data_IF_686684589814
#
_entry.id   IF_686684589814
#
_cell.length_a   1.000
_cell.length_b   1.000
_cell.length_c   1.000
_cell.angle_alpha   90.00
_cell.angle_beta   90.00
_cell.angle_gamma   90.00
#
_symmetry.space_group_name_H-M   'P 1'
#
loop_
_entity.id
_entity.type
_entity.pdbx_description
1 polymer ?
#
# COMPACT_ATOMS: atom_id res chain seq x y z
N UNK A 1 115.55 76.69 -18.01
CA UNK A 1 115.13 75.82 -18.03
C UNK A 1 113.45 76.49 -18.86
N UNK A 2 113.54 76.28 -20.15
CA UNK A 2 111.98 76.77 -20.49
C UNK A 2 112.04 75.95 -22.18
N UNK A 3 111.32 74.65 -21.47
CA UNK A 3 111.64 73.46 -22.76
C UNK A 3 110.25 74.12 -24.10
N UNK A 4 110.74 73.42 -25.26
CA UNK A 4 110.13 73.51 -26.54
C UNK A 4 108.44 73.49 -26.32
N UNK A 5 108.41 73.75 -27.34
CA UNK A 5 106.73 74.13 -28.14
C UNK A 5 106.87 73.82 -29.55
N UNK A 6 106.53 72.76 -30.27
CA UNK A 6 106.82 72.25 -31.97
C UNK A 6 105.44 72.74 -32.12
N UNK A 7 104.90 73.56 -33.25
CA UNK A 7 103.87 73.76 -33.51
C UNK A 7 103.79 73.03 -34.76
N UNK A 8 102.82 71.97 -34.49
CA UNK A 8 101.97 71.38 -35.32
C UNK A 8 101.46 72.00 -36.24
N UNK A 9 101.89 72.43 -37.80
CA UNK A 9 100.93 72.74 -38.51
C UNK A 9 100.12 71.38 -39.53
N UNK A 10 99.39 70.68 -38.77
CA UNK A 10 98.70 69.01 -39.72
C UNK A 10 98.44 70.17 -41.15
N UNK A 11 98.51 68.98 -41.77
CA UNK A 11 98.22 69.07 -43.10
C UNK A 11 97.02 68.84 -43.81
N UNK A 12 96.22 69.75 -45.00
CA UNK A 12 94.93 69.79 -44.94
C UNK A 12 94.02 68.33 -45.52
N UNK A 13 95.34 67.55 -46.13
CA UNK A 13 94.86 66.37 -46.06
C UNK A 13 94.74 65.13 -44.66
N UNK A 14 94.98 65.35 -43.45
CA UNK A 14 94.91 64.75 -42.92
C UNK A 14 93.86 65.14 -41.80
N UNK A 15 93.19 66.18 -42.35
CA UNK A 15 91.97 66.90 -41.36
C UNK A 15 91.02 66.48 -42.16
N UNK A 16 90.98 66.10 -44.13
CA UNK A 16 89.75 65.54 -44.85
C UNK A 16 89.88 64.01 -44.64
N UNK A 17 90.93 63.77 -44.63
CA UNK A 17 90.80 61.96 -43.94
C UNK A 17 90.18 61.67 -42.80
N UNK A 18 90.44 62.58 -41.85
CA UNK A 18 90.06 62.06 -40.32
C UNK A 18 88.15 62.52 -40.60
N UNK A 19 87.90 64.05 -41.63
CA UNK A 19 86.15 64.24 -41.53
C UNK A 19 85.91 62.68 -42.60
N UNK A 20 86.49 62.09 -43.32
CA UNK A 20 85.73 61.38 -44.27
C UNK A 20 85.53 60.11 -43.62
N UNK A 21 86.80 59.70 -42.81
CA UNK A 21 86.32 59.07 -41.39
C UNK A 21 85.48 59.04 -40.85
N UNK A 22 84.91 59.87 -39.94
CA UNK A 22 84.16 60.10 -39.05
C UNK A 22 82.73 59.91 -39.90
N UNK A 23 82.62 60.37 -41.47
CA UNK A 23 81.16 60.51 -42.07
C UNK A 23 80.85 58.93 -42.35
N UNK A 24 82.18 58.14 -42.24
CA UNK A 24 81.97 56.85 -42.88
C UNK A 24 81.92 56.18 -41.12
N UNK A 25 81.72 56.24 -40.53
CA UNK A 25 81.52 55.62 -39.01
C UNK A 25 80.39 56.31 -38.78
N UNK A 26 79.99 57.61 -39.21
CA UNK A 26 78.50 57.88 -38.81
C UNK A 26 77.64 57.42 -39.41
N UNK A 27 77.32 57.20 -40.64
CA UNK A 27 77.08 56.59 -41.79
C UNK A 27 76.37 55.27 -41.65
N UNK A 28 77.68 54.56 -41.11
CA UNK A 28 77.60 53.05 -40.77
C UNK A 28 76.20 53.10 -39.38
N UNK A 29 77.27 53.77 -38.29
CA UNK A 29 76.44 53.33 -37.44
C UNK A 29 74.48 54.01 -37.12
N UNK A 30 74.64 54.82 -38.25
CA UNK A 30 73.18 55.30 -38.79
C UNK A 30 72.16 54.12 -39.17
N UNK A 31 72.86 53.80 -40.46
CA UNK A 31 72.22 52.28 -41.15
C UNK A 31 71.98 51.34 -40.03
N UNK A 32 73.36 50.76 -39.26
CA UNK A 32 73.39 49.89 -37.64
C UNK A 32 71.94 49.59 -37.22
N UNK A 33 72.20 51.23 -36.54
CA UNK A 33 70.29 51.73 -35.92
C UNK A 33 69.30 51.19 -36.97
N UNK A 34 68.89 52.12 -38.00
CA UNK A 34 68.18 51.67 -38.83
C UNK A 34 67.53 49.98 -39.15
N UNK A 35 69.08 49.32 -39.56
CA UNK A 35 68.47 48.04 -39.87
C UNK A 35 67.62 47.04 -38.12
N UNK A 36 68.60 47.55 -37.02
CA UNK A 36 68.18 47.12 -35.93
C UNK A 36 66.60 47.94 -35.61
N UNK A 37 66.47 48.53 -35.58
CA UNK A 37 64.68 49.30 -35.82
C UNK A 37 64.13 48.20 -36.54
N UNK A 38 64.71 48.49 -37.81
CA UNK A 38 63.35 47.67 -38.93
C UNK A 38 63.25 46.08 -38.30
N UNK A 39 64.28 45.48 -38.03
CA UNK A 39 64.82 44.31 -37.58
C UNK A 39 63.95 44.36 -36.17
N UNK A 40 63.81 45.20 -35.53
CA UNK A 40 62.37 44.76 -33.69
C UNK A 40 61.19 45.40 -34.48
N UNK A 41 60.95 46.38 -35.47
CA UNK A 41 59.68 46.01 -35.60
C UNK A 41 59.21 45.25 -36.32
N UNK A 42 60.08 44.22 -37.00
CA UNK A 42 59.49 43.02 -37.97
C UNK A 42 59.15 41.99 -36.92
N UNK A 43 59.88 41.87 -35.77
CA UNK A 43 59.83 40.63 -34.77
C UNK A 43 58.56 40.94 -33.94
N UNK A 44 58.33 42.45 -33.23
CA UNK A 44 57.03 42.85 -32.94
C UNK A 44 55.67 42.44 -33.52
N UNK A 45 55.50 42.38 -34.89
CA UNK A 45 55.10 42.37 -35.88
C UNK A 45 54.59 40.73 -35.79
N UNK A 46 55.52 40.34 -35.62
CA UNK A 46 55.63 38.61 -36.11
C UNK A 46 55.01 38.01 -34.62
N UNK A 47 55.62 38.93 -33.39
CA UNK A 47 54.88 38.69 -32.14
C UNK A 47 53.42 38.74 -32.17
N UNK A 48 53.38 39.94 -32.85
CA UNK A 48 51.88 40.43 -32.70
C UNK A 48 50.38 39.40 -33.19
N UNK A 49 51.21 38.83 -33.90
CA UNK A 49 50.19 37.79 -35.12
C UNK A 49 50.40 36.53 -34.43
N UNK A 50 51.17 36.02 -33.80
CA UNK A 50 50.99 34.60 -33.26
C UNK A 50 50.21 35.05 -31.86
N UNK A 51 50.47 35.75 -31.19
CA UNK A 51 49.75 36.34 -30.35
C UNK A 51 48.40 36.21 -30.49
N UNK A 52 47.82 36.84 -31.50
CA UNK A 52 46.60 36.90 -32.18
C UNK A 52 46.20 35.86 -32.86
N UNK A 53 46.73 35.00 -33.42
CA UNK A 53 46.64 33.47 -33.37
C UNK A 53 45.97 32.72 -32.68
N UNK A 54 46.99 32.60 -31.38
CA UNK A 54 46.93 31.72 -30.29
C UNK A 54 45.84 32.23 -29.79
N UNK A 55 45.42 33.68 -29.53
CA UNK A 55 43.93 34.26 -28.97
C UNK A 55 42.86 33.97 -29.49
N UNK A 56 42.63 33.69 -30.74
CA UNK A 56 41.49 33.31 -31.40
C UNK A 56 41.60 31.75 -31.89
N UNK A 57 42.59 31.17 -31.56
CA UNK A 57 42.24 29.60 -31.55
C UNK A 57 41.55 29.18 -29.59
N UNK A 58 42.25 30.05 -28.48
CA UNK A 58 41.88 30.18 -27.22
C UNK A 58 39.98 30.26 -27.13
N UNK A 59 40.17 31.91 -27.60
CA UNK A 59 38.40 31.32 -28.05
C UNK A 59 37.54 31.06 -28.53
N UNK A 60 37.80 30.32 -29.74
CA UNK A 60 37.26 29.52 -30.99
C UNK A 60 36.69 27.93 -29.93
N UNK A 61 38.24 27.48 -28.92
CA UNK A 61 37.58 26.17 -27.86
C UNK A 61 37.18 26.98 -27.02
N UNK A 62 37.17 28.25 -26.01
CA UNK A 62 36.33 28.62 -25.13
C UNK A 62 34.72 28.49 -25.57
N UNK A 63 34.58 29.12 -26.51
CA UNK A 63 33.09 29.26 -27.54
C UNK A 63 32.76 27.72 -27.46
N UNK A 64 33.73 26.67 -28.27
CA UNK A 64 33.27 25.57 -28.65
C UNK A 64 33.23 24.78 -27.37
N UNK A 65 33.27 24.78 -25.99
CA UNK A 65 33.46 24.35 -24.74
C UNK A 65 31.75 24.93 -24.42
N UNK A 66 31.68 25.94 -24.45
CA UNK A 66 30.59 26.89 -23.98
C UNK A 66 29.12 26.37 -24.24
N UNK A 67 29.46 25.99 -25.78
CA UNK A 67 28.01 25.54 -26.38
C UNK A 67 28.15 24.23 -26.31
N UNK A 68 28.98 23.62 -26.06
CA UNK A 68 29.15 21.97 -25.72
C UNK A 68 28.40 21.54 -24.86
N UNK A 69 28.22 22.64 -23.55
CA UNK A 69 28.13 22.56 -22.07
C UNK A 69 26.74 22.87 -22.40
N UNK A 70 26.20 23.38 -22.64
CA UNK A 70 25.08 24.51 -22.87
C UNK A 70 23.89 23.47 -23.63
N UNK A 71 24.80 23.09 -24.66
CA UNK A 71 23.85 21.70 -25.29
C UNK A 71 23.74 20.54 -25.03
N UNK A 72 24.61 20.20 -23.69
CA UNK A 72 24.46 19.36 -22.42
C UNK A 72 23.16 19.23 -21.52
N UNK A 73 23.28 20.64 -20.95
CA UNK A 73 22.77 21.60 -19.98
C UNK A 73 21.20 21.05 -20.44
N UNK A 74 21.09 21.53 -21.77
CA UNK A 74 19.44 21.34 -22.10
C UNK A 74 19.11 19.91 -22.78
N UNK A 75 19.84 19.38 -23.30
CA UNK A 75 19.41 17.87 -23.54
C UNK A 75 18.81 17.59 -21.99
N UNK A 76 19.47 17.30 -21.06
CA UNK A 76 19.58 16.76 -19.24
C UNK A 76 17.79 17.52 -18.44
N UNK A 77 18.08 18.52 -18.97
CA UNK A 77 16.39 19.75 -18.47
C UNK A 77 15.52 18.90 -19.08
N UNK A 78 15.06 19.05 -20.73
CA UNK A 78 14.19 18.43 -21.41
C UNK A 78 14.68 16.96 -20.80
N UNK A 79 14.87 16.00 -20.58
CA UNK A 79 14.50 14.60 -20.29
C UNK A 79 14.48 14.72 -18.93
N UNK A 80 14.78 15.18 -18.09
CA UNK A 80 14.04 16.05 -16.52
C UNK A 80 13.16 16.01 -16.71
N UNK A 81 12.60 17.13 -17.67
CA UNK A 81 10.95 17.56 -17.39
C UNK A 81 10.34 16.12 -18.24
N UNK A 82 10.71 15.45 -19.40
CA UNK A 82 9.93 14.36 -19.92
C UNK A 82 9.82 13.42 -18.77
N UNK A 83 10.66 13.12 -18.02
CA UNK A 83 10.59 11.91 -17.42
C UNK A 83 10.07 12.12 -15.98
N UNK A 84 9.96 13.34 -15.60
CA UNK A 84 8.72 13.94 -14.81
C UNK A 84 7.30 13.93 -15.13
N UNK A 85 6.98 14.68 -16.38
CA UNK A 85 6.01 14.62 -16.90
C UNK A 85 5.22 13.09 -17.03
N UNK A 86 6.21 12.03 -17.67
CA UNK A 86 5.87 10.73 -17.73
C UNK A 86 5.75 10.30 -16.21
N UNK A 87 6.34 10.03 -15.24
CA UNK A 87 6.19 9.80 -13.87
C UNK A 87 4.94 10.34 -13.59
N UNK A 88 4.61 11.64 -13.54
CA UNK A 88 3.07 12.13 -13.01
C UNK A 88 1.77 11.71 -13.55
N UNK A 89 2.31 11.36 -15.24
CA UNK A 89 1.26 10.88 -15.65
C UNK A 89 0.43 8.93 -15.35
N UNK A 90 1.87 8.16 -15.17
CA UNK A 90 1.67 7.04 -14.60
C UNK A 90 0.77 7.16 -13.14
N UNK A 91 1.68 8.46 -11.77
CA UNK A 91 0.89 8.15 -10.39
C UNK A 91 -0.01 8.87 -10.86
N UNK A 92 -0.94 9.35 -11.41
CA UNK A 92 -1.95 10.31 -11.90
C UNK A 92 -3.14 9.05 -12.32
N UNK A 93 -2.82 8.29 -13.43
CA UNK A 93 -3.04 6.88 -13.97
C UNK A 93 -3.64 5.78 -12.94
N UNK A 94 -2.35 5.73 -12.30
CA UNK A 94 -2.63 5.09 -11.37
C UNK A 94 -3.10 5.35 -9.99
N UNK A 95 -3.19 6.40 -9.87
CA UNK A 95 -4.35 6.92 -8.70
C UNK A 95 -6.22 6.87 -9.19
N UNK A 96 -5.95 7.32 -10.10
CA UNK A 96 -7.12 7.43 -10.99
C UNK A 96 -8.00 5.62 -11.24
N UNK A 97 -7.01 5.12 -11.78
CA UNK A 97 -7.93 3.50 -11.65
C UNK A 97 -8.34 2.85 -10.07
N UNK A 98 -7.61 3.30 -9.11
CA UNK A 98 -7.80 2.68 -7.68
C UNK A 98 -8.97 3.64 -7.25
N UNK A 99 -9.22 5.01 -7.35
CA UNK A 99 -10.66 5.30 -7.34
C UNK A 99 -11.58 4.47 -7.87
N UNK A 100 -11.60 4.53 -9.26
CA UNK A 100 -12.43 3.57 -10.17
C UNK A 100 -12.90 2.32 -9.59
N UNK A 101 -11.86 1.31 -9.00
CA UNK A 101 -11.80 -0.17 -8.39
C UNK A 101 -12.88 0.47 -7.05
N UNK A 102 -12.35 1.57 -6.41
CA UNK A 102 -13.18 1.60 -4.90
C UNK A 102 -14.43 2.31 -5.10
N UNK A 103 -14.65 2.68 -5.96
CA UNK A 103 -16.00 3.15 -6.41
C UNK A 103 -16.84 1.96 -7.08
N UNK A 104 -16.54 1.01 -8.13
CA UNK A 104 -16.97 0.27 -8.53
C UNK A 104 -17.24 -1.11 -7.03
N UNK A 105 -16.63 -1.40 -6.17
CA UNK A 105 -16.53 -1.92 -5.17
C UNK A 105 -17.83 -1.44 -4.74
N UNK A 106 -17.81 0.07 -4.04
CA UNK A 106 -18.56 -0.05 -3.48
C UNK A 106 -19.93 0.79 -3.67
N UNK A 107 -20.20 0.59 -5.39
CA UNK A 107 -21.54 0.17 -6.46
C UNK A 107 -22.09 -0.91 -5.92
N UNK A 108 -21.62 -2.39 -5.95
CA UNK A 108 -21.49 -3.68 -6.14
C UNK A 108 -21.93 -4.22 -4.61
N UNK A 109 -21.37 -3.53 -3.80
CA UNK A 109 -21.46 -3.68 -2.15
C UNK A 109 -23.05 -3.33 -1.94
N UNK A 110 -23.37 -1.89 -2.35
CA UNK A 110 -24.68 -1.03 -2.64
C UNK A 110 -25.74 -2.11 -3.35
N UNK A 111 -25.82 -2.51 -4.48
CA UNK A 111 -26.51 -3.75 -5.35
C UNK A 111 -26.72 -4.87 -4.59
N UNK A 112 -25.80 -5.41 -4.05
CA UNK A 112 -25.72 -6.69 -2.68
C UNK A 112 -26.80 -6.61 -2.10
N UNK A 113 -26.45 -4.81 -0.75
CA UNK A 113 -27.29 -4.89 0.08
C UNK A 113 -29.04 -4.89 -0.19
N UNK A 114 -28.90 -3.85 -1.47
CA UNK A 114 -30.46 -3.39 -1.84
C UNK A 114 -31.17 -5.13 -2.67
N UNK A 115 -30.70 -6.16 -2.56
CA UNK A 115 -30.75 -7.72 -3.51
C UNK A 115 -31.50 -8.26 -1.79
N UNK A 116 -30.30 -8.09 -0.75
CA UNK A 116 -30.77 -8.76 0.05
C UNK A 116 -31.25 -8.08 0.81
N UNK A 117 -31.91 -7.06 1.33
CA UNK A 117 -32.85 -6.43 1.55
C UNK A 117 -34.59 -6.72 1.07
N UNK A 118 -34.21 -6.56 -0.29
CA UNK A 118 -35.32 -6.84 -0.59
C UNK A 118 -35.99 -8.43 -0.62
N UNK A 119 -35.03 -9.43 -0.28
CA UNK A 119 -35.55 -10.82 -0.09
C UNK A 119 -35.74 -10.95 1.53
N UNK A 120 -35.19 -10.27 2.57
CA UNK A 120 -35.83 -10.03 3.21
C UNK A 120 -36.53 -9.68 3.52
N UNK A 121 -37.02 -8.74 3.08
CA UNK A 121 -38.56 -8.01 2.68
C UNK A 121 -39.44 -9.13 2.28
N UNK A 122 -39.29 -9.83 1.23
CA UNK A 122 -40.51 -11.37 0.77
C UNK A 122 -40.42 -12.25 1.52
N UNK A 123 -39.32 -12.48 2.44
CA UNK A 123 -39.10 -13.58 3.39
C UNK A 123 -40.43 -12.96 4.69
N UNK A 124 -40.41 -11.74 5.17
CA UNK A 124 -41.33 -11.08 6.22
C UNK A 124 -42.70 -11.16 5.15
N UNK A 125 -42.53 -10.68 4.44
CA UNK A 125 -44.06 -10.74 4.16
C UNK A 125 -44.53 -12.25 3.60
N UNK A 126 -43.86 -13.22 3.21
CA UNK A 126 -44.38 -14.64 3.21
C UNK A 126 -44.08 -14.65 4.59
N UNK A 127 -43.74 -14.54 5.94
CA UNK A 127 -44.02 -14.91 7.29
C UNK A 127 -45.08 -14.47 7.82
N UNK A 128 -45.76 -12.84 7.70
CA UNK A 128 -47.37 -12.36 7.56
C UNK A 128 -48.09 -13.23 7.39
N UNK A 129 -47.97 -13.49 6.03
CA UNK A 129 -48.92 -14.08 5.23
C UNK A 129 -49.48 -15.48 5.77
N UNK A 130 -48.60 -16.49 6.31
CA UNK A 130 -48.42 -17.60 6.74
C UNK A 130 -49.28 -17.11 8.50
N UNK A 131 -48.39 -16.17 9.01
CA UNK A 131 -49.17 -16.52 10.11
C UNK A 131 -51.02 -16.09 10.15
N UNK A 132 -51.53 -15.22 9.35
CA UNK A 132 -52.70 -15.27 9.10
C UNK A 132 -53.41 -15.84 8.35
N UNK A 133 -52.94 -16.99 7.75
CA UNK A 133 -53.37 -18.56 7.47
C UNK A 133 -53.45 -19.45 8.40
N UNK A 134 -52.50 -19.10 9.54
CA UNK A 134 -52.57 -20.48 11.05
C UNK A 134 -53.81 -19.65 11.77
N UNK A 135 -54.23 -18.10 11.67
CA UNK A 135 -54.90 -17.67 12.52
C UNK A 135 -56.44 -17.93 11.82
N UNK A 136 -56.77 -17.89 10.92
CA UNK A 136 -57.83 -18.00 10.22
C UNK A 136 -58.13 -19.91 10.15
N UNK A 137 -56.95 -20.44 10.14
CA UNK A 137 -57.32 -21.92 10.20
C UNK A 137 -57.53 -22.31 11.72
N UNK A 138 -57.08 -21.62 12.81
CA UNK A 138 -57.11 -21.48 14.29
C UNK A 138 -58.85 -21.11 14.61
N UNK A 139 -59.35 -19.95 14.04
CA UNK A 139 -60.57 -19.45 14.25
C UNK A 139 -61.51 -20.76 13.67
N UNK A 140 -61.75 -21.18 12.49
CA UNK A 140 -62.09 -22.23 11.86
C UNK A 140 -62.37 -23.48 13.46
N UNK A 141 -61.17 -24.32 13.45
CA UNK A 141 -61.00 -25.10 14.58
C UNK A 141 -61.34 -24.47 15.74
N UNK A 142 -61.70 -23.23 16.03
CA UNK A 142 -62.63 -23.27 17.53
C UNK A 142 -64.10 -23.35 17.24
N UNK A 143 -64.18 -22.80 15.95
CA UNK A 143 -65.82 -22.48 15.56
C UNK A 143 -66.16 -24.09 15.14
N UNK A 144 -65.63 -25.12 15.05
CA UNK A 144 -65.77 -26.61 14.71
C UNK A 144 -65.88 -27.06 16.60
N UNK A 145 -65.00 -27.08 17.22
CA UNK A 145 -65.14 -27.23 18.46
C UNK A 145 -66.64 -27.08 19.71
N UNK A 146 -66.99 -25.62 19.01
CA UNK A 146 -67.97 -24.75 19.56
C UNK A 146 -69.31 -26.08 18.91
N UNK A 147 -69.52 -26.00 17.26
CA UNK A 147 -70.36 -27.02 17.43
C UNK A 147 -70.67 -28.35 17.38
N UNK A 148 -69.25 -29.28 17.31
CA UNK A 148 -69.15 -30.38 18.29
C UNK A 148 -69.51 -30.24 19.41
N UNK A 149 -69.78 -29.56 20.42
CA UNK A 149 -69.84 -29.27 22.00
C UNK A 149 -71.13 -29.13 21.82
N UNK A 150 -71.87 -28.02 21.01
CA UNK A 150 -72.84 -27.94 20.82
C UNK A 150 -73.92 -29.34 20.79
N UNK A 151 -73.34 -29.86 19.88
CA UNK A 151 -74.10 -31.54 19.36
C UNK A 151 -73.98 -32.76 20.43
N UNK A 152 -73.17 -32.33 20.86
CA UNK A 152 -72.66 -33.41 22.40
C UNK A 152 -73.77 -32.89 23.44
N UNK A 153 -74.40 -31.55 23.16
CA UNK A 153 -75.18 -31.22 24.64
C UNK A 153 -76.62 -31.79 24.19
N UNK A 154 -77.00 -31.77 22.93
CA UNK A 154 -78.12 -31.62 22.56
C UNK A 154 -78.23 -33.50 22.28
N UNK A 155 -77.46 -34.16 22.00
CA UNK A 155 -77.52 -35.54 22.40
C UNK A 155 -77.29 -35.97 23.83
N UNK A 156 -77.14 -35.52 24.58
CA UNK A 156 -77.33 -35.34 25.76
C UNK A 156 -78.09 -35.25 26.66
N UNK A 157 -78.96 -34.17 25.89
CA UNK A 157 -80.58 -33.72 25.95
C UNK A 157 -81.34 -34.95 25.55
N UNK A 158 -81.02 -35.35 24.81
CA UNK A 158 -82.00 -36.54 24.13
C UNK A 158 -81.95 -38.28 24.65
N UNK A 159 -80.56 -38.13 24.74
CA UNK A 159 -80.54 -39.80 26.09
C UNK A 159 -81.07 -39.13 27.20
N UNK A 160 -80.98 -38.53 28.03
CA UNK A 160 -81.54 -38.01 29.27
C UNK A 160 -83.49 -38.24 29.13
N UNK A 161 -83.81 -37.68 27.43
CA UNK A 161 -85.32 -37.59 27.43
C UNK A 161 -85.80 -39.53 27.00
N UNK A 162 -85.02 -39.99 26.12
CA UNK A 162 -84.84 -41.78 26.08
C UNK A 162 -84.52 -42.43 26.72
N UNK A 163 -84.64 -41.86 28.19
CA UNK A 163 -83.62 -42.81 29.49
C UNK A 163 -82.76 -44.18 29.04
N UNK A 164 -81.85 -43.54 28.27
CA UNK A 164 -80.87 -44.63 27.40
C UNK A 164 -79.39 -45.21 28.58
N UNK A 165 -79.53 -44.24 29.09
CA UNK A 165 -78.44 -44.48 30.34
C UNK A 165 -78.58 -44.60 31.51
N UNK A 166 -78.75 -46.15 31.29
CA UNK A 166 -78.61 -46.64 33.12
C UNK A 166 -78.22 -46.01 34.10
N UNK A 167 -78.97 -45.62 35.04
CA UNK A 167 -78.57 -44.62 36.13
C UNK A 167 -77.61 -46.20 37.10
N UNK A 168 -76.29 -46.01 36.81
CA UNK A 168 -74.98 -46.91 37.48
C UNK A 168 -74.56 -46.14 38.15
N UNK A 169 -74.27 -45.56 39.48
CA UNK A 169 -73.57 -45.05 40.35
C UNK A 169 -72.21 -46.46 40.00
N UNK A 170 -70.68 -45.76 40.46
CA UNK A 170 -70.13 -45.92 41.31
C UNK A 170 -68.34 -45.58 41.00
N UNK A 171 -68.05 -44.91 41.54
CA UNK A 171 -66.36 -44.64 41.76
C UNK A 171 -65.68 -45.87 41.55
N UNK A 172 -64.94 -45.06 40.46
CA UNK A 172 -63.39 -45.57 40.59
C UNK A 172 -62.55 -44.29 40.39
N UNK A 173 -61.47 -44.66 41.77
CA UNK A 173 -61.04 -43.22 41.70
C UNK A 173 -59.36 -43.71 41.34
N UNK A 174 -59.27 -43.40 40.48
CA UNK A 174 -57.60 -42.76 39.65
C UNK A 174 -57.08 -41.28 40.11
N UNK A 175 -56.39 -41.37 41.06
CA UNK A 175 -55.54 -40.00 40.79
C UNK A 175 -54.42 -39.81 40.31
N UNK A 176 -54.29 -39.29 39.34
CA UNK A 176 -53.01 -38.72 38.63
C UNK A 176 -53.62 -37.59 37.73
N UNK A 177 -53.78 -36.30 38.96
CA UNK A 177 -53.60 -35.06 38.92
C UNK A 177 -52.23 -34.60 38.48
N UNK A 178 -51.35 -34.44 37.67
CA UNK A 178 -50.88 -33.29 36.94
C UNK A 178 -51.17 -32.37 36.53
N UNK A 179 -51.19 -32.00 37.42
CA UNK A 179 -51.83 -30.08 36.81
C UNK A 179 -50.86 -29.18 36.58
N UNK A 180 -51.07 -29.46 34.98
CA UNK A 180 -50.81 -28.47 34.00
C UNK A 180 -51.13 -27.85 33.32
N UNK A 181 -51.90 -26.74 33.77
CA UNK A 181 -52.05 -25.44 32.86
C UNK A 181 -52.71 -23.99 34.13
N UNK A 182 -52.44 -22.95 34.29
CA UNK A 182 -53.23 -21.92 33.45
C UNK A 182 -52.43 -20.62 33.79
N UNK A 183 -51.71 -20.13 32.73
CA UNK A 183 -51.52 -18.60 32.47
C UNK A 183 -53.19 -18.10 32.36
N UNK A 184 -53.75 -17.82 32.96
CA UNK A 184 -54.39 -16.95 33.05
C UNK A 184 -54.34 -15.25 32.27
N UNK A 185 -53.77 -14.85 31.04
CA UNK A 185 -54.04 -12.90 31.06
C UNK A 185 -55.22 -12.82 31.24
N UNK A 186 -55.90 -11.84 32.13
CA UNK A 186 -56.78 -10.57 31.97
C UNK A 186 -56.60 -9.92 30.58
N UNK A 187 -58.10 -10.13 29.73
CA UNK A 187 -58.17 -8.98 28.72
C UNK A 187 -58.93 -8.03 29.01
N UNK A 188 -58.12 -6.48 29.73
CA UNK A 188 -58.38 -5.66 29.70
C UNK A 188 -58.36 -4.61 28.80
N UNK A 189 -59.06 -4.04 27.94
CA UNK A 189 -59.63 -2.78 26.99
C UNK A 189 -58.91 -2.05 27.90
N UNK A 190 -58.40 -0.99 26.97
CA UNK A 190 -58.20 0.48 26.89
C UNK A 190 -57.42 1.08 27.76
N UNK A 191 -55.96 1.40 27.19
CA UNK A 191 -55.63 3.05 27.36
C UNK A 191 -53.99 2.73 26.71
N UNK A 192 -53.96 4.38 26.13
CA UNK A 192 -52.70 4.58 24.93
C UNK A 192 -51.61 4.11 25.70
N UNK A 193 -50.63 4.04 25.58
CA UNK A 193 -49.06 4.56 25.94
C UNK A 193 -48.67 3.84 24.63
N UNK A 194 -47.54 5.06 24.22
CA UNK A 194 -46.45 4.43 23.58
C UNK A 194 -45.19 4.14 24.08
N UNK A 195 -45.65 2.69 23.36
CA UNK A 195 -43.96 1.84 23.90
C UNK A 195 -42.70 1.79 23.21
N UNK A 196 -42.32 2.53 23.53
CA UNK A 196 -40.79 2.73 23.22
C UNK A 196 -40.19 1.33 22.66
N UNK A 197 -39.53 1.46 22.04
CA UNK A 197 -38.26 0.53 20.89
C UNK A 197 -37.58 0.30 21.84
N UNK A 198 -37.48 -0.72 22.56
CA UNK A 198 -35.75 -1.16 22.83
C UNK A 198 -35.64 -2.09 21.60
N UNK A 199 -34.72 -1.33 21.19
CA UNK A 199 -33.81 -1.83 19.65
C UNK A 199 -32.39 -2.58 20.81
N UNK A 200 -32.47 -3.33 21.13
CA UNK A 200 -31.30 -4.50 21.47
C UNK A 200 -30.42 -4.27 20.56
N UNK A 201 -29.62 -3.25 19.98
CA UNK A 201 -28.37 -2.93 19.33
C UNK A 201 -27.49 -4.04 20.11
N UNK A 202 -27.43 -4.81 19.40
CA UNK A 202 -26.02 -5.57 19.44
C UNK A 202 -25.07 -4.72 17.91
N UNK A 203 -24.98 -4.13 18.32
CA UNK A 203 -23.81 -3.26 17.71
C UNK A 203 -22.94 -4.71 17.93
N UNK A 204 -22.40 -5.26 17.20
CA UNK A 204 -21.05 -5.90 16.84
C UNK A 204 -20.40 -5.01 16.83
N UNK A 205 -19.77 -4.38 17.17
CA UNK A 205 -18.58 -3.30 16.69
C UNK A 205 -18.05 -3.76 15.72
N UNK A 206 -18.05 -3.63 14.37
CA UNK A 206 -17.70 -3.51 13.24
C UNK A 206 -16.63 -2.63 13.29
N UNK A 207 -16.01 -2.53 14.35
CA UNK A 207 -14.39 -2.27 13.74
C UNK A 207 -13.78 -2.53 12.61
N UNK A 208 -13.57 -0.92 11.29
CA UNK A 208 -13.45 -1.19 10.18
C UNK A 208 -11.86 -1.39 10.41
N UNK A 209 -11.31 -2.98 10.26
CA UNK A 209 -10.15 -2.94 10.22
C UNK A 209 -9.48 -3.23 8.77
N UNK A 210 -8.58 -2.67 8.54
CA UNK A 210 -7.99 -2.11 7.14
C UNK A 210 -6.58 -2.99 7.33
N UNK A 211 -6.62 -3.94 6.49
CA UNK A 211 -5.54 -4.84 6.33
C UNK A 211 -4.84 -4.32 5.18
N UNK A 212 -3.41 -4.13 5.14
CA UNK A 212 -2.66 -3.41 4.05
C UNK A 212 -1.41 -4.75 3.83
N UNK A 213 -1.03 -5.24 3.03
CA UNK A 213 -0.45 -6.49 2.87
C UNK A 213 0.59 -6.26 1.47
N UNK A 214 2.02 -6.17 1.72
CA UNK A 214 2.96 -6.26 0.65
C UNK A 214 3.78 -7.51 0.70
N UNK A 215 4.74 -7.19 -0.59
CA UNK A 215 5.35 -8.96 -0.96
C UNK A 215 6.36 -8.25 -1.89
N UNK A 216 7.29 -7.94 -1.67
CA UNK A 216 8.63 -8.08 -2.46
C UNK A 216 8.70 -9.35 -3.42
N UNK A 217 8.77 -10.38 -3.25
CA UNK A 217 8.97 -11.52 -4.19
C UNK A 217 7.98 -12.60 -3.93
N UNK A 218 8.01 -14.08 -4.27
CA UNK A 218 6.88 -15.02 -4.85
C UNK A 218 6.17 -14.97 -3.38
N UNK A 219 6.78 -15.41 -2.14
CA UNK A 219 6.28 -15.31 -0.47
C UNK A 219 4.89 -13.98 -0.53
N UNK A 220 3.97 -14.09 -0.12
CA UNK A 220 3.28 -13.44 0.65
C UNK A 220 2.71 -13.84 1.98
N UNK A 221 2.10 -12.91 3.03
CA UNK A 221 1.11 -13.19 4.00
C UNK A 221 -0.18 -13.13 3.59
N UNK A 222 -0.60 -14.12 2.98
CA UNK A 222 -2.23 -14.39 2.93
C UNK A 222 -3.04 -14.37 3.61
N UNK A 223 -2.84 -14.98 4.87
CA UNK A 223 -3.83 -14.43 6.13
C UNK A 223 -3.10 -14.69 7.74
N UNK A 224 -3.61 -13.53 8.24
CA UNK A 224 -3.12 -13.38 9.71
C UNK A 224 -4.21 -13.39 10.66
N UNK A 225 -4.79 -14.34 11.63
CA UNK A 225 -5.39 -14.17 12.50
C UNK A 225 -5.28 -13.31 13.87
N UNK A 226 -7.15 -12.23 13.84
CA UNK A 226 -6.66 -11.52 14.61
C UNK A 226 -6.63 -11.83 16.07
N UNK A 227 -6.87 -12.88 16.19
CA UNK A 227 -7.13 -13.77 17.88
C UNK A 227 -5.85 -14.07 18.32
N UNK A 228 -4.83 -14.18 17.18
CA UNK A 228 -3.34 -14.68 17.41
C UNK A 228 -3.11 -16.13 17.05
N UNK A 229 -4.13 -16.99 16.30
CA UNK A 229 -4.23 -18.11 16.25
C UNK A 229 -3.33 -18.87 15.39
N UNK A 230 -3.25 -18.30 14.05
CA UNK A 230 -2.19 -18.14 13.28
C UNK A 230 -1.85 -17.12 12.14
N UNK A 231 -0.61 -17.79 11.24
CA UNK A 231 0.16 -16.88 10.69
C UNK A 231 0.65 -17.70 9.37
N UNK A 232 -0.53 -17.41 8.19
CA UNK A 232 -0.53 -18.21 6.72
C UNK A 232 0.21 -17.43 5.85
N UNK A 233 1.08 -17.84 4.95
CA UNK A 233 1.99 -17.65 3.82
C UNK A 233 1.12 -18.23 2.94
N UNK A 234 1.82 -17.85 1.54
CA UNK A 234 1.58 -18.23 0.58
C UNK A 234 2.47 -18.16 -0.89
N UNK A 235 3.16 -18.98 -1.09
CA UNK A 235 3.90 -18.58 -2.39
C UNK A 235 3.20 -18.82 -4.00
N UNK A 236 3.02 -17.15 -3.80
CA UNK A 236 2.81 -17.52 -5.92
C UNK A 236 3.06 -17.96 -6.61
N UNK A 237 4.35 -18.11 -6.79
CA UNK A 237 5.11 -18.36 -7.88
C UNK A 237 4.47 -20.04 -8.58
N UNK A 238 5.31 -20.58 -9.51
CA UNK A 238 4.70 -21.35 -9.45
C UNK A 238 5.90 -22.77 -9.16
N UNK A 239 7.33 -22.23 -8.88
CA UNK A 239 8.30 -22.74 -8.49
C UNK A 239 8.67 -22.86 -6.69
N UNK A 240 9.40 -24.31 -6.63
CA UNK A 240 9.34 -24.32 -5.17
C UNK A 240 10.52 -23.17 -4.58
N UNK A 241 10.13 -22.90 -3.47
CA UNK A 241 10.67 -21.63 -2.41
C UNK A 241 11.27 -22.43 -1.29
N UNK A 242 12.58 -22.60 -1.03
CA UNK A 242 13.42 -22.91 0.09
C UNK A 242 13.21 -21.84 1.06
N UNK A 243 12.33 -22.29 2.87
CA UNK A 243 12.28 -21.35 3.54
C UNK A 243 13.25 -21.31 4.30
N UNK A 244 13.90 -22.50 4.50
CA UNK A 244 15.25 -22.79 5.66
C UNK A 244 15.62 -21.75 6.14
N UNK A 245 15.96 -21.37 7.55
CA UNK A 245 15.93 -20.49 8.58
C UNK A 245 15.31 -18.74 7.95
N UNK A 246 14.15 -18.44 7.13
CA UNK A 246 13.57 -17.54 7.41
C UNK A 246 12.91 -17.36 8.73
N UNK A 247 12.42 -16.24 8.85
CA UNK A 247 11.72 -15.39 10.03
C UNK A 247 10.34 -15.06 10.00
N UNK A 248 9.52 -15.61 10.40
CA UNK A 248 8.25 -14.87 10.63
C UNK A 248 8.33 -14.05 11.99
N UNK A 249 7.68 -12.46 11.88
CA UNK A 249 8.37 -11.70 13.03
C UNK A 249 6.91 -11.07 13.56
N UNK A 250 5.82 -11.21 14.24
CA UNK A 250 4.93 -10.84 14.19
C UNK A 250 5.39 -9.44 15.37
N UNK A 251 4.99 -8.32 15.34
CA UNK A 251 4.94 -7.02 16.17
C UNK A 251 3.78 -6.57 16.57
N UNK A 252 3.50 -5.56 18.10
CA UNK A 252 2.47 -5.04 18.78
C UNK A 252 3.21 -4.01 19.95
N UNK A 253 3.38 -2.98 19.40
CA UNK A 253 3.75 -2.23 20.00
C UNK A 253 5.28 -2.78 20.21
N UNK A 254 5.26 -2.37 21.40
CA UNK A 254 7.03 -2.89 22.14
C UNK A 254 7.12 -4.61 21.72
N UNK A 255 6.13 -5.25 21.88
CA UNK A 255 6.03 -6.85 22.08
C UNK A 255 6.10 -7.38 20.73
N UNK A 256 6.91 -8.59 20.62
CA UNK A 256 7.36 -9.16 19.29
C UNK A 256 7.05 -10.94 19.34
N UNK A 257 6.62 -11.69 18.76
CA UNK A 257 6.72 -13.07 18.78
C UNK A 257 7.41 -12.96 17.21
N UNK A 258 8.78 -13.75 17.16
CA UNK A 258 9.17 -14.47 16.15
C UNK A 258 9.30 -16.14 16.20
N UNK A 259 9.07 -16.41 14.77
CA UNK A 259 9.06 -18.01 14.36
C UNK A 259 10.37 -17.70 13.66
N UNK A 260 11.13 -19.08 13.80
CA UNK A 260 12.08 -19.42 12.67
C UNK A 260 11.69 -20.89 11.80
N UNK A 261 11.80 -20.81 10.08
CA UNK A 261 11.74 -22.65 9.89
C UNK A 261 12.47 -22.92 10.41
N UNK A 262 12.45 -24.05 9.67
CA UNK A 262 13.13 -25.59 10.35
C UNK A 262 14.25 -25.32 8.89
N UNK A 263 15.50 -25.44 9.08
CA UNK A 263 16.45 -25.56 7.71
C UNK A 263 16.23 -25.84 6.26
N UNK A 264 15.64 -27.44 6.58
CA UNK A 264 14.80 -28.10 5.16
C UNK A 264 13.44 -27.62 4.79
N UNK A 265 13.05 -26.73 5.37
CA UNK A 265 11.93 -26.84 4.84
C UNK A 265 11.13 -25.90 3.38
N UNK A 266 10.53 -26.68 2.58
CA UNK A 266 10.37 -26.45 1.28
C UNK A 266 8.95 -25.65 0.78
N UNK A 267 8.74 -24.75 0.54
CA UNK A 267 7.28 -24.55 0.23
C UNK A 267 7.33 -24.51 -1.29
N UNK A 268 5.89 -25.19 -1.82
CA UNK A 268 5.63 -25.37 -3.17
C UNK A 268 5.35 -24.58 -4.05
N UNK A 269 5.20 -24.62 -5.17
CA UNK A 269 4.55 -23.58 -5.98
C UNK A 269 3.35 -23.50 -5.63
N UNK A 270 2.51 -22.26 -5.86
CA UNK A 270 1.07 -22.32 -5.30
C UNK A 270 0.69 -22.87 -3.59
N UNK A 271 1.92 -23.24 -2.94
CA UNK A 271 1.47 -23.68 -1.79
C UNK A 271 0.80 -22.53 -0.58
N UNK A 272 0.49 -23.16 0.39
CA UNK A 272 0.33 -22.70 1.65
C UNK A 272 1.17 -23.18 2.58
N UNK A 273 1.63 -22.36 3.67
CA UNK A 273 2.07 -22.59 4.94
C UNK A 273 1.61 -21.97 6.43
N UNK A 274 0.62 -22.95 7.14
CA UNK A 274 0.44 -22.20 8.36
C UNK A 274 1.15 -22.40 9.81
N UNK A 275 1.20 -21.46 10.40
CA UNK A 275 1.95 -21.14 11.69
C UNK A 275 1.25 -20.93 12.46
N UNK A 276 0.80 -22.04 13.46
CA UNK A 276 -0.14 -22.29 14.47
C UNK A 276 0.37 -21.40 16.06
N UNK A 277 -0.11 -21.13 16.73
CA UNK A 277 -0.21 -20.82 17.75
C UNK A 277 0.30 -22.32 19.16
N UNK A 278 0.77 -22.17 20.16
CA UNK A 278 1.22 -23.49 20.36
C UNK A 278 0.05 -24.00 21.65
N UNK A 279 -0.58 -23.25 21.86
CA UNK A 279 -2.40 -23.42 22.52
C UNK A 279 -3.28 -23.72 21.78
N UNK A 280 -3.50 -24.28 20.68
CA UNK A 280 -4.52 -24.97 19.88
C UNK A 280 -4.28 -26.14 19.72
N UNK A 281 -3.90 -27.13 20.18
CA UNK A 281 -3.12 -28.22 20.26
C UNK A 281 -3.68 -29.13 18.76
N UNK A 282 -2.76 -28.14 17.95
CA UNK A 282 -2.79 -28.95 16.23
C UNK A 282 -1.66 -29.81 16.64
N UNK A 283 -1.88 -30.59 15.52
CA UNK A 283 -0.88 -31.35 15.07
C UNK A 283 0.24 -30.20 14.31
N UNK A 284 1.26 -31.10 14.46
CA UNK A 284 2.51 -30.74 13.85
C UNK A 284 2.89 -31.24 12.37
N UNK A 285 3.06 -30.74 11.16
CA UNK A 285 2.80 -31.61 9.80
C UNK A 285 3.55 -30.92 9.38
N UNK A 286 5.11 -30.50 8.74
CA UNK A 286 5.82 -29.99 7.94
C UNK A 286 5.47 -30.61 6.64
N UNK A 287 5.27 -30.13 5.52
CA UNK A 287 6.15 -28.68 5.59
C UNK A 287 4.74 -27.42 5.77
N UNK A 288 3.33 -27.52 5.20
CA UNK A 288 2.47 -27.11 5.61
C UNK A 288 1.65 -26.61 6.92
N UNK A 289 1.47 -27.30 7.73
CA UNK A 289 1.27 -27.30 9.39
C UNK A 289 2.22 -27.08 10.15
N UNK A 290 2.76 -25.80 11.08
CA UNK A 290 3.39 -25.87 11.93
C UNK A 290 3.44 -25.06 12.79
N UNK A 291 3.44 -25.56 14.27
CA UNK A 291 2.74 -25.01 15.23
C UNK A 291 4.32 -24.50 16.07
N UNK A 292 4.72 -23.52 16.69
CA UNK A 292 4.85 -22.84 17.45
C UNK A 292 5.39 -23.61 18.75
N UNK A 293 6.54 -23.86 19.13
CA UNK A 293 6.77 -24.69 20.60
C UNK A 293 6.98 -23.82 21.51
N UNK A 294 5.93 -23.60 22.91
CA UNK A 294 6.24 -23.17 23.61
C UNK A 294 5.96 -21.28 23.67
N UNK A 295 5.16 -20.95 22.03
CA UNK A 295 5.15 -19.36 21.71
C UNK A 295 3.92 -19.03 21.03
N UNK A 296 3.15 -17.83 22.02
CA UNK A 296 2.50 -17.68 21.07
C UNK A 296 2.16 -16.19 20.15
N UNK A 297 1.24 -15.75 18.92
CA UNK A 297 1.94 -14.97 18.62
C UNK A 297 0.49 -13.67 19.17
N UNK A 298 1.66 -12.50 18.98
CA UNK A 298 1.19 -11.24 19.96
C UNK A 298 0.19 -10.58 19.20
N UNK A 299 -0.60 -10.33 19.92
CA UNK A 299 -2.27 -10.01 19.72
C UNK A 299 -2.28 -8.34 20.24
N UNK A 300 -2.99 -7.40 19.58
CA UNK A 300 -3.38 -6.10 19.82
C UNK A 300 -4.10 -5.64 18.67
N UNK A 301 -4.55 -3.90 18.61
CA UNK A 301 -5.43 -2.84 17.98
C UNK A 301 -4.44 -3.24 16.42
N UNK A 302 -3.18 -2.74 16.89
CA UNK A 302 -2.14 -2.41 15.73
C UNK A 302 -1.12 -3.80 15.59
N UNK A 303 -1.05 -4.28 14.43
CA UNK A 303 -0.26 -5.26 14.31
C UNK A 303 0.59 -5.56 12.95
N UNK A 304 1.86 -5.79 13.11
CA UNK A 304 2.30 -5.89 11.62
C UNK A 304 3.57 -7.32 11.77
N UNK A 305 3.08 -8.11 10.86
CA UNK A 305 3.70 -9.00 10.89
C UNK A 305 4.25 -9.22 9.40
N UNK A 306 5.68 -9.44 9.76
CA UNK A 306 6.61 -9.14 8.91
C UNK A 306 7.42 -10.94 8.26
N UNK A 307 7.51 -10.93 7.06
CA UNK A 307 8.77 -12.22 6.64
C UNK A 307 9.51 -11.63 6.18
N UNK A 308 10.71 -12.17 6.86
CA UNK A 308 12.56 -12.15 6.81
C UNK A 308 13.03 -13.31 6.09
N UNK A 309 14.03 -13.06 5.18
CA UNK A 309 14.77 -14.05 4.47
C UNK A 309 15.70 -14.41 5.11
N UNK A 310 16.54 -15.07 5.00
CA UNK A 310 18.32 -15.54 5.27
C UNK A 310 18.82 -14.24 5.33
N UNK A 311 19.14 -13.29 4.63
CA UNK A 311 19.80 -12.50 4.64
C UNK A 311 19.37 -11.49 5.43
N UNK A 312 18.15 -11.26 6.24
CA UNK A 312 17.25 -10.26 6.94
C UNK A 312 16.56 -9.38 6.15
N UNK A 313 16.29 -9.28 4.82
CA UNK A 313 15.33 -8.73 3.90
C UNK A 313 14.17 -9.11 4.21
N UNK A 314 13.41 -7.61 3.95
CA UNK A 314 12.46 -8.09 4.13
C UNK A 314 11.31 -8.29 2.83
N UNK A 315 10.67 -9.32 2.82
CA UNK A 315 10.19 -9.85 1.50
C UNK A 315 8.46 -10.29 1.68
N UNK A 316 8.09 -10.01 2.67
CA UNK A 316 6.67 -9.62 2.52
C UNK A 316 6.06 -9.45 4.56
N UNK A 317 5.24 -8.20 3.68
CA UNK A 317 4.50 -7.15 5.09
C UNK A 317 2.83 -7.50 4.96
N UNK A 318 2.33 -7.49 6.31
CA UNK A 318 1.01 -7.34 6.48
C UNK A 318 0.75 -6.72 7.66
N UNK A 319 0.29 -5.45 7.58
CA UNK A 319 -0.46 -4.12 8.52
C UNK A 319 -1.89 -4.56 8.88
N UNK A 320 -2.28 -4.44 10.06
CA UNK A 320 -3.30 -4.28 10.52
C UNK A 320 -3.30 -2.96 11.26
#
# INVERSE_FOLDING_TARGET
>A
MFSCFPHNRGSPSSVHNRVYQQQLTETRTRRQVEISEIDGRLAEKYEAKLQEALQDLRDQYESQMANNRQEIELLYEQKIKNLQAANDRHQHGAAGALDELRQNERMRHAEDLALLEKELQRLRDEMTLQLQEYQDLMDIKVSLDLEIAAYRKLLESEEARLNITPHGEREISHLSTRSSSQRRTPVRVGAKRKRTLLEESQESSLSDYSVNSSSKGDIEVAEVDPEGHYVKLHNKSNQEVALGGWQVIRRVGDNETQFKFHRSLKLEGNGYVTIWSSDLNKDHEPPSNLVMKGQKWVIGDNMVTTVLNNNGEEVAVSER
#
